data_IF_242097640894
#
_entry.id   IF_242097640894
#
_cell.length_a   1.000
_cell.length_b   1.000
_cell.length_c   1.000
_cell.angle_alpha   90.00
_cell.angle_beta   90.00
_cell.angle_gamma   90.00
#
_symmetry.space_group_name_H-M   'P 1'
#
loop_
_entity.id
_entity.type
_entity.pdbx_description
1 polymer ?
#
# COMPACT_ATOMS: atom_id res chain seq x y z
N UNK A 1 3.80 8.00 25.10
CA UNK A 1 2.41 7.18 24.60
C UNK A 1 2.17 7.57 23.05
N UNK A 2 3.07 6.48 22.40
CA UNK A 2 3.19 6.71 20.96
C UNK A 2 1.79 5.86 20.34
N UNK A 3 0.69 6.61 20.15
CA UNK A 3 -0.11 6.22 19.45
C UNK A 3 0.62 6.10 17.79
N UNK A 4 0.59 4.74 17.54
CA UNK A 4 1.32 4.11 16.48
C UNK A 4 0.14 4.20 15.49
N UNK A 5 -0.43 5.34 14.65
CA UNK A 5 -1.45 5.26 13.58
C UNK A 5 -0.02 4.01 12.60
N UNK A 6 -0.55 3.21 12.58
CA UNK A 6 -0.30 1.68 11.80
C UNK A 6 -0.05 1.89 10.06
N UNK A 7 1.07 2.83 9.47
CA UNK A 7 1.17 3.14 7.91
C UNK A 7 1.47 1.61 7.65
N UNK A 8 1.11 1.01 6.71
CA UNK A 8 1.14 -0.08 6.11
C UNK A 8 2.85 -0.56 5.65
N UNK A 9 3.64 0.73 5.59
CA UNK A 9 5.48 0.77 6.01
C UNK A 9 5.95 0.04 7.33
N UNK A 10 5.20 0.30 8.46
CA UNK A 10 5.44 -0.32 9.37
C UNK A 10 5.94 -1.80 9.44
N UNK A 11 4.29 -2.24 9.69
CA UNK A 11 4.45 -3.66 8.90
C UNK A 11 4.94 -4.40 7.75
N UNK A 12 5.32 -3.56 6.26
CA UNK A 12 6.35 -3.92 5.30
C UNK A 12 7.48 -4.01 6.42
N UNK A 13 8.32 -3.29 6.78
CA UNK A 13 9.46 -3.46 7.39
C UNK A 13 9.78 -4.55 8.71
N UNK A 14 9.03 -4.85 9.25
CA UNK A 14 8.69 -5.96 9.82
C UNK A 14 8.53 -7.36 9.22
N UNK A 15 8.38 -7.17 8.42
CA UNK A 15 7.64 -8.64 7.05
C UNK A 15 9.06 -8.76 6.24
N UNK A 16 9.88 -7.76 5.97
CA UNK A 16 10.79 -7.21 5.86
C UNK A 16 12.20 -8.31 6.69
N UNK A 17 12.09 -7.88 7.90
CA UNK A 17 13.20 -8.60 9.32
C UNK A 17 12.40 -9.58 9.32
N UNK A 18 11.51 -10.18 9.30
CA UNK A 18 11.11 -11.83 9.16
C UNK A 18 11.56 -12.39 7.87
N UNK A 19 11.49 -11.75 6.99
CA UNK A 19 12.42 -12.66 5.83
C UNK A 19 13.87 -12.61 5.60
N UNK A 20 14.09 -11.63 6.10
CA UNK A 20 15.55 -11.39 6.55
C UNK A 20 16.22 -12.91 7.50
N UNK A 21 15.32 -13.00 8.63
CA UNK A 21 15.74 -13.86 9.65
C UNK A 21 15.38 -15.22 8.90
N UNK A 22 14.17 -15.45 8.39
CA UNK A 22 14.12 -17.08 7.75
C UNK A 22 15.08 -17.36 6.62
N UNK A 23 15.91 -16.15 6.27
CA UNK A 23 16.82 -16.51 5.32
C UNK A 23 18.03 -16.99 5.90
N UNK A 24 18.38 -16.22 7.08
CA UNK A 24 19.53 -16.47 7.83
C UNK A 24 19.44 -17.96 8.20
N UNK A 25 18.25 -18.66 8.71
CA UNK A 25 17.48 -19.70 9.18
C UNK A 25 17.80 -21.19 8.14
N UNK A 26 17.74 -20.64 6.83
CA UNK A 26 17.32 -21.36 6.12
C UNK A 26 18.89 -21.52 5.16
N UNK A 27 19.88 -20.87 5.96
CA UNK A 27 21.36 -20.79 5.00
C UNK A 27 21.89 -21.75 5.82
N UNK A 28 22.58 -22.95 4.32
CA UNK A 28 22.64 -24.85 4.90
C UNK A 28 24.40 -24.74 5.84
N UNK A 29 24.70 -23.36 5.50
CA UNK A 29 26.45 -23.15 5.38
C UNK A 29 26.40 -22.40 7.09
N UNK A 30 25.92 -22.15 7.03
CA UNK A 30 26.36 -21.68 9.06
C UNK A 30 25.45 -22.88 10.03
N UNK A 31 26.19 -22.80 10.86
CA UNK A 31 26.24 -23.35 12.40
C UNK A 31 24.64 -22.03 12.50
N UNK A 32 24.42 -23.32 13.99
CA UNK A 32 23.05 -23.03 15.01
C UNK A 32 23.70 -21.43 15.66
N UNK A 33 24.97 -21.86 16.02
CA UNK A 33 25.83 -20.41 16.59
C UNK A 33 25.86 -19.34 15.97
N UNK A 34 26.15 -19.70 14.80
CA UNK A 34 26.90 -18.54 13.25
C UNK A 34 25.27 -17.48 13.04
N UNK A 35 24.33 -18.48 13.24
CA UNK A 35 22.58 -18.56 12.72
C UNK A 35 22.05 -17.16 14.00
N UNK A 36 22.42 -17.79 15.16
CA UNK A 36 21.61 -17.52 16.16
C UNK A 36 22.69 -15.60 15.94
N UNK A 37 23.89 -15.48 16.34
CA UNK A 37 24.74 -14.52 16.09
C UNK A 37 24.16 -13.65 14.91
N UNK A 38 24.00 -14.17 14.08
CA UNK A 38 23.14 -12.99 12.54
C UNK A 38 21.59 -12.55 13.20
N UNK A 39 21.00 -13.57 13.82
CA UNK A 39 19.61 -13.05 13.65
C UNK A 39 19.69 -11.84 15.07
N UNK A 40 20.37 -11.82 16.09
CA UNK A 40 21.07 -11.08 17.15
C UNK A 40 20.71 -9.64 16.21
N UNK A 41 22.19 -9.84 15.39
CA UNK A 41 22.59 -8.65 14.88
C UNK A 41 21.32 -7.72 13.88
N UNK A 42 19.95 -8.61 13.14
CA UNK A 42 18.74 -8.02 12.56
C UNK A 42 18.78 -6.70 13.37
N UNK A 43 18.40 -5.43 12.76
CA UNK A 43 17.73 -4.36 12.90
C UNK A 43 16.14 -3.88 11.96
N UNK A 44 15.54 -3.30 12.80
CA UNK A 44 14.52 -2.67 12.66
C UNK A 44 15.05 -1.34 11.25
N UNK A 45 14.23 -0.69 10.50
CA UNK A 45 15.05 0.79 9.52
C UNK A 45 13.41 1.64 9.91
N UNK A 46 13.19 1.79 11.07
CA UNK A 46 12.08 3.13 10.63
C UNK A 46 12.39 4.30 10.89
N UNK A 47 12.07 5.06 9.60
CA UNK A 47 12.25 6.59 9.57
C UNK A 47 13.54 6.98 9.69
N UNK A 48 14.43 5.82 9.22
CA UNK A 48 16.10 6.35 9.14
C UNK A 48 16.90 6.33 10.88
N UNK A 49 15.88 5.51 11.51
CA UNK A 49 16.35 4.85 12.95
C UNK A 49 16.74 3.65 12.89
N UNK A 50 17.93 3.20 13.51
CA UNK A 50 17.94 1.65 13.39
C UNK A 50 17.76 0.93 15.20
N UNK A 51 16.85 -0.07 15.56
CA UNK A 51 16.44 -0.73 16.39
C UNK A 51 16.09 -1.95 16.56
N UNK A 52 16.45 -2.97 17.31
CA UNK A 52 16.04 -4.02 17.27
C UNK A 52 14.23 -3.58 17.80
N UNK A 53 13.97 -5.17 17.62
CA UNK A 53 12.06 -5.19 17.65
C UNK A 53 12.31 -5.32 19.14
N UNK A 54 12.38 -6.12 20.26
CA UNK A 54 12.72 -5.96 21.51
C UNK A 54 12.83 -3.89 21.91
N UNK A 55 13.70 -3.44 20.89
CA UNK A 55 13.74 -1.97 21.89
C UNK A 55 11.72 -1.10 21.49
N UNK A 56 11.08 -1.61 20.78
CA UNK A 56 9.71 -1.65 20.40
C UNK A 56 8.48 -1.23 21.62
N UNK A 57 8.89 -2.78 22.20
CA UNK A 57 8.21 -2.71 23.63
C UNK A 57 6.63 -3.60 23.03
N UNK A 58 6.97 -3.98 21.60
CA UNK A 58 5.44 -4.49 21.34
C UNK A 58 5.01 -5.81 21.97
N UNK A 59 3.75 -5.41 22.06
CA UNK A 59 3.09 -7.01 22.73
C UNK A 59 2.05 -7.74 21.27
N UNK A 60 1.09 -8.73 21.88
CA UNK A 60 0.18 -9.52 20.27
C UNK A 60 -1.13 -8.47 20.23
N UNK A 61 -0.95 -6.73 20.59
CA UNK A 61 -2.04 -6.51 21.00
C UNK A 61 -1.92 -5.34 19.48
N UNK A 62 -3.27 -4.99 18.84
CA UNK A 62 -3.26 -3.53 17.72
C UNK A 62 -4.57 -2.74 18.64
N UNK A 63 -4.64 -1.09 18.49
CA UNK A 63 -5.26 -0.60 18.49
C UNK A 63 -6.42 0.08 17.16
N UNK A 64 -7.35 -1.26 17.11
CA UNK A 64 -8.08 -0.66 15.74
C UNK A 64 -8.59 0.84 15.66
N UNK A 65 -8.17 1.80 14.36
CA UNK A 65 -8.90 2.88 14.27
C UNK A 65 -10.06 3.18 14.13
N UNK A 66 -10.92 2.44 15.07
CA UNK A 66 -12.63 2.73 14.72
C UNK A 66 -12.92 3.75 15.35
N UNK A 67 -13.46 4.71 15.01
CA UNK A 67 -14.38 5.59 15.28
C UNK A 67 -16.21 5.88 15.99
N UNK A 68 -16.35 4.02 15.35
CA UNK A 68 -17.96 3.51 15.74
C UNK A 68 -17.55 2.47 17.10
N UNK A 69 -16.70 1.52 16.86
CA UNK A 69 -16.79 0.54 17.97
C UNK A 69 -15.52 1.25 19.00
N UNK A 70 -15.84 1.33 20.10
CA UNK A 70 -14.67 1.83 21.17
C UNK A 70 -14.29 0.18 21.54
N UNK A 71 -13.15 -0.07 20.53
CA UNK A 71 -11.71 -0.81 20.83
C UNK A 71 -10.71 -0.16 21.60
N UNK A 72 -10.39 -0.07 23.01
CA UNK A 72 -9.67 0.36 23.82
C UNK A 72 -7.94 -0.54 22.96
N UNK A 73 -8.18 -1.68 23.27
CA UNK A 73 -7.14 -2.68 22.91
C UNK A 73 -7.77 -4.44 22.44
N UNK A 74 -7.40 -4.66 21.28
CA UNK A 74 -7.69 -5.99 20.91
C UNK A 74 -6.31 -6.50 20.57
N UNK A 75 -6.67 -7.96 21.80
CA UNK A 75 -5.75 -9.40 20.77
C UNK A 75 -5.38 -9.78 19.87
N UNK A 76 -4.81 -10.13 19.44
CA UNK A 76 -4.42 -10.94 17.84
C UNK A 76 -4.10 -12.27 17.83
N UNK A 77 -3.82 -12.40 19.57
CA UNK A 77 -3.85 -14.18 20.15
C UNK A 77 -4.20 -14.35 21.20
N UNK A 78 -4.66 -15.18 22.14
CA UNK A 78 -5.21 -15.66 23.39
C UNK A 78 -3.83 -14.87 24.33
N UNK A 79 -3.92 -14.03 24.88
CA UNK A 79 -3.23 -13.31 26.31
C UNK A 79 -2.01 -12.77 25.66
N UNK A 80 -2.00 -12.28 24.48
CA UNK A 80 -1.56 -11.20 23.80
C UNK A 80 -0.79 -10.32 24.24
N UNK A 81 -1.38 -9.64 24.81
CA UNK A 81 -1.15 -8.77 26.19
C UNK A 81 -0.03 -8.56 26.43
N UNK A 82 -0.26 -9.86 27.32
CA UNK A 82 1.61 -10.56 28.29
C UNK A 82 2.28 -10.86 27.36
N UNK A 83 2.18 -11.22 26.35
CA UNK A 83 3.04 -11.60 24.84
C UNK A 83 4.13 -10.55 24.08
N UNK A 84 5.27 -10.37 24.83
CA UNK A 84 6.30 -9.90 24.20
C UNK A 84 6.73 -10.05 22.43
N UNK A 85 6.57 -9.14 21.55
CA UNK A 85 7.46 -9.57 20.27
C UNK A 85 9.10 -9.15 20.52
N UNK A 86 9.43 -10.82 19.39
CA UNK A 86 10.82 -10.69 19.70
C UNK A 86 11.20 -11.31 18.57
N UNK A 87 12.64 -11.66 18.33
CA UNK A 87 13.27 -11.96 16.83
C UNK A 87 12.30 -13.42 16.72
N UNK A 88 12.16 -14.47 18.13
CA UNK A 88 11.80 -15.79 17.77
C UNK A 88 10.09 -15.68 17.25
N UNK A 89 9.64 -14.63 17.48
CA UNK A 89 8.19 -14.71 17.57
C UNK A 89 7.45 -13.81 16.32
N UNK A 90 8.53 -12.97 16.20
CA UNK A 90 8.00 -11.60 15.20
C UNK A 90 7.03 -11.72 13.76
N UNK A 91 7.68 -13.19 13.28
CA UNK A 91 6.72 -13.57 12.34
C UNK A 91 5.36 -13.80 12.53
N UNK A 92 4.86 -14.40 13.04
CA UNK A 92 3.75 -15.06 14.33
C UNK A 92 3.21 -13.35 14.38
N UNK A 93 3.70 -12.28 14.67
CA UNK A 93 2.68 -11.17 15.01
C UNK A 93 2.29 -10.57 13.75
N UNK A 94 3.45 -10.73 12.43
CA UNK A 94 3.09 -9.87 11.17
C UNK A 94 2.09 -10.78 10.63
N UNK A 95 2.03 -11.97 11.05
CA UNK A 95 0.80 -12.76 10.42
C UNK A 95 -0.40 -12.58 10.85
N UNK A 96 -0.62 -12.47 12.52
CA UNK A 96 -1.33 -12.05 13.03
C UNK A 96 -1.98 -10.72 12.48
N UNK A 97 -1.00 -10.21 12.76
CA UNK A 97 -1.82 -8.17 12.23
C UNK A 97 -2.24 -8.48 11.11
N UNK A 98 -1.53 -8.89 9.84
CA UNK A 98 -2.59 -9.44 8.08
C UNK A 98 -3.21 -9.77 8.76
N UNK A 99 -4.04 -10.60 8.83
CA UNK A 99 -4.81 -11.39 9.39
C UNK A 99 -6.25 -10.69 9.68
N UNK A 100 -5.57 -9.76 10.89
CA UNK A 100 -6.48 -8.78 11.65
C UNK A 100 -7.18 -8.27 10.96
N UNK A 101 -6.51 -7.12 9.97
CA UNK A 101 -6.32 -5.87 9.04
C UNK A 101 -7.15 -7.19 7.73
N UNK A 102 -6.79 -7.42 7.19
CA UNK A 102 -7.88 -8.21 6.28
C UNK A 102 -8.87 -8.80 6.08
N UNK A 103 -9.34 -9.72 7.27
CA UNK A 103 -9.55 -10.68 7.42
C UNK A 103 -10.58 -10.59 8.98
N UNK A 104 -9.85 -11.18 10.16
CA UNK A 104 -10.63 -10.92 11.29
C UNK A 104 -11.19 -9.88 11.43
N UNK A 105 -10.57 -8.88 11.41
CA UNK A 105 -10.88 -7.18 11.90
C UNK A 105 -12.18 -6.66 11.11
N UNK A 106 -12.46 -7.10 9.80
CA UNK A 106 -13.58 -6.70 8.82
C UNK A 106 -14.58 -7.54 8.50
N UNK A 107 -14.71 -8.89 8.81
CA UNK A 107 -15.24 -10.05 8.79
C UNK A 107 -17.23 -9.46 8.99
N UNK A 108 -17.03 -8.88 10.07
CA UNK A 108 -18.70 -8.22 10.21
C UNK A 108 -19.20 -7.59 9.20
N UNK A 109 -18.14 -6.97 8.74
CA UNK A 109 -18.67 -5.83 7.83
C UNK A 109 -18.68 -6.36 6.62
N UNK A 110 -17.56 -7.39 6.46
CA UNK A 110 -17.73 -7.82 5.08
C UNK A 110 -18.59 -8.73 4.71
N UNK A 111 -18.75 -9.68 5.66
CA UNK A 111 -20.62 -10.03 6.25
C UNK A 111 -21.70 -9.54 6.01
N UNK A 112 -22.22 -8.13 6.42
CA UNK A 112 -22.87 -7.32 6.10
C UNK A 112 -22.94 -6.82 4.90
N UNK A 113 -21.70 -6.93 3.75
CA UNK A 113 -22.02 -6.14 2.87
C UNK A 113 -21.80 -7.27 1.87
N UNK A 114 -21.85 -8.42 1.89
CA UNK A 114 -22.34 -10.03 1.36
C UNK A 114 -23.74 -9.78 1.11
N UNK A 115 -24.24 -9.98 2.63
CA UNK A 115 -25.52 -10.10 2.78
C UNK A 115 -26.79 -9.26 2.31
N UNK A 116 -26.03 -8.15 2.36
CA UNK A 116 -26.94 -6.32 1.80
C UNK A 116 -26.52 -6.88 -0.02
N UNK A 117 -25.51 -7.34 -0.94
CA UNK A 117 -25.40 -7.84 -2.01
C UNK A 117 -26.51 -8.65 -2.61
N UNK A 118 -26.33 -9.71 -1.69
CA UNK A 118 -26.94 -10.86 -2.24
C UNK A 118 -28.47 -10.76 -2.06
N UNK A 119 -28.86 -9.72 -1.59
CA UNK A 119 -30.67 -9.25 -1.31
C UNK A 119 -30.69 -8.58 -3.02
N UNK A 120 -29.55 -8.16 -3.40
CA UNK A 120 -30.34 -7.26 -4.76
C UNK A 120 -29.79 -8.36 -5.91
N UNK A 121 -28.20 -8.86 -5.99
CA UNK A 121 -27.28 -9.05 -7.03
C UNK A 121 -27.07 -10.78 -6.42
N UNK A 122 -27.69 -11.57 -6.67
CA UNK A 122 -27.14 -13.18 -5.99
C UNK A 122 -25.64 -13.27 -6.20
N UNK A 123 -24.83 -13.18 -5.27
CA UNK A 123 -23.71 -13.62 -6.00
C UNK A 123 -22.72 -14.57 -6.15
N UNK A 124 -24.09 -15.75 -6.70
CA UNK A 124 -23.33 -17.01 -7.18
C UNK A 124 -23.79 -16.58 -8.53
N UNK A 125 -23.87 -15.64 -9.23
CA UNK A 125 -23.58 -15.05 -10.69
C UNK A 125 -22.41 -14.95 -10.95
N UNK A 126 -21.59 -13.87 -9.51
CA UNK A 126 -20.53 -13.70 -10.29
C UNK A 126 -19.59 -14.96 -9.76
N UNK A 127 -19.64 -15.93 -10.03
CA UNK A 127 -18.62 -16.83 -9.67
C UNK A 127 -17.81 -17.47 -11.06
N UNK A 128 -18.36 -17.00 -12.23
CA UNK A 128 -18.16 -17.16 -13.33
C UNK A 128 -16.92 -16.13 -14.08
N UNK A 129 -17.14 -14.99 -13.59
CA UNK A 129 -16.20 -13.65 -13.77
C UNK A 129 -15.11 -13.59 -12.88
N UNK A 130 -14.12 -13.48 -13.91
CA UNK A 130 -12.87 -12.81 -13.33
C UNK A 130 -13.05 -11.65 -12.15
N UNK A 131 -12.00 -11.55 -11.18
CA UNK A 131 -11.87 -10.42 -10.13
C UNK A 131 -11.74 -8.92 -11.28
N UNK A 132 -11.30 -8.75 -12.15
CA UNK A 132 -11.57 -7.52 -13.20
C UNK A 132 -12.42 -7.38 -14.03
N UNK A 133 -13.22 -8.77 -14.12
CA UNK A 133 -14.55 -8.61 -14.58
C UNK A 133 -15.94 -8.14 -14.00
N UNK A 134 -15.82 -8.75 -12.27
CA UNK A 134 -16.46 -7.86 -11.83
C UNK A 134 -16.40 -6.50 -11.21
N UNK A 135 -15.22 -6.23 -11.52
CA UNK A 135 -14.59 -4.68 -11.21
C UNK A 135 -15.79 -3.84 -12.41
N UNK A 136 -15.33 -4.28 -13.91
CA UNK A 136 -15.90 -3.73 -14.76
C UNK A 136 -17.26 -4.08 -14.90
N UNK A 137 -18.12 -4.97 -14.67
CA UNK A 137 -19.44 -5.17 -14.41
C UNK A 137 -20.31 -4.28 -13.67
N UNK A 138 -19.72 -3.65 -12.24
CA UNK A 138 -19.85 -2.88 -11.06
C UNK A 138 -19.52 -1.54 -11.42
N UNK A 139 -18.12 -0.86 -11.96
CA UNK A 139 -18.13 0.02 -11.71
C UNK A 139 -18.44 0.67 -13.40
N UNK A 140 -18.73 -0.54 -14.38
CA UNK A 140 -18.72 0.12 -15.98
C UNK A 140 -17.17 0.07 -16.42
N UNK A 141 -17.26 0.11 -17.93
CA UNK A 141 -16.52 0.36 -18.69
C UNK A 141 -15.80 1.78 -18.43
N UNK A 142 -15.20 2.47 -17.27
CA UNK A 142 -14.46 3.62 -17.47
C UNK A 142 -13.94 3.86 -18.22
N UNK A 143 -14.15 5.02 -19.21
CA UNK A 143 -12.96 5.44 -19.98
C UNK A 143 -12.60 6.90 -19.17
N UNK A 144 -11.57 6.65 -18.60
CA UNK A 144 -10.77 8.16 -18.72
C UNK A 144 -10.49 9.09 -19.29
N UNK A 145 -11.08 10.05 -19.39
CA UNK A 145 -10.65 11.06 -20.55
C UNK A 145 -10.51 12.10 -19.81
N UNK A 146 -9.45 13.19 -20.64
CA UNK A 146 -8.93 14.31 -20.25
C UNK A 146 -8.97 14.95 -21.64
N UNK A 147 -8.96 16.24 -21.71
CA UNK A 147 -8.62 17.24 -22.79
C UNK A 147 -7.14 17.84 -22.15
N UNK A 148 -6.38 18.90 -23.15
CA UNK A 148 -4.93 19.41 -23.16
C UNK A 148 -4.85 20.23 -21.81
N UNK A 149 -6.23 20.99 -21.50
CA UNK A 149 -6.84 21.90 -21.07
C UNK A 149 -6.36 21.58 -19.74
N UNK A 150 -7.42 20.27 -19.69
CA UNK A 150 -7.43 19.76 -17.96
C UNK A 150 -5.58 19.33 -17.57
N UNK A 151 -4.75 18.55 -18.12
CA UNK A 151 -3.72 18.37 -17.65
C UNK A 151 -3.27 19.31 -17.69
N UNK A 152 -3.19 20.73 -18.44
CA UNK A 152 -2.34 21.81 -17.78
C UNK A 152 -2.88 22.43 -16.70
N UNK A 153 -4.20 22.41 -16.06
CA UNK A 153 -4.59 23.14 -15.20
C UNK A 153 -4.54 21.86 -14.10
N UNK A 154 -5.29 21.08 -14.19
CA UNK A 154 -4.80 19.94 -12.96
C UNK A 154 -3.49 19.08 -12.44
N UNK A 155 -2.41 19.33 -13.51
CA UNK A 155 -1.03 18.69 -13.02
C UNK A 155 -0.36 20.15 -12.64
N UNK A 156 0.47 19.40 -11.51
CA UNK A 156 1.68 20.51 -10.80
C UNK A 156 2.98 20.75 -10.98
N UNK A 157 3.86 20.91 -12.19
CA UNK A 157 4.98 20.94 -12.53
C UNK A 157 5.81 21.01 -11.28
N UNK A 158 6.54 20.39 -10.67
CA UNK A 158 7.63 21.30 -9.04
C UNK A 158 8.90 20.51 -9.84
N UNK A 159 9.67 20.79 -8.82
CA UNK A 159 11.15 20.59 -8.61
C UNK A 159 11.93 21.30 -10.12
N UNK A 160 11.94 22.26 -10.87
CA UNK A 160 12.99 22.22 -11.91
C UNK A 160 11.92 22.09 -13.41
N UNK A 161 10.26 21.64 -13.15
CA UNK A 161 10.15 21.98 -14.25
C UNK A 161 8.62 23.14 -13.98
N UNK A 162 8.17 24.34 -14.75
CA UNK A 162 7.26 24.99 -14.20
C UNK A 162 6.23 24.92 -16.16
N UNK A 163 5.09 25.04 -15.94
CA UNK A 163 3.84 25.16 -16.97
C UNK A 163 4.48 25.29 -18.42
N UNK A 164 5.47 25.90 -18.56
CA UNK A 164 6.00 26.63 -19.88
C UNK A 164 7.16 25.55 -20.10
N UNK A 165 7.62 24.96 -19.42
CA UNK A 165 8.54 23.95 -19.55
C UNK A 165 8.76 22.75 -20.66
N UNK A 166 9.45 22.94 -21.64
CA UNK A 166 9.60 21.51 -23.09
C UNK A 166 9.65 20.41 -22.34
N UNK A 167 9.86 20.28 -21.29
CA UNK A 167 9.81 18.66 -20.68
C UNK A 167 8.15 18.89 -20.40
N UNK A 168 7.56 19.18 -19.66
CA UNK A 168 5.99 19.21 -19.13
C UNK A 168 5.44 19.51 -20.30
N UNK A 169 5.87 20.18 -21.20
CA UNK A 169 4.49 20.32 -22.55
C UNK A 169 4.83 19.27 -23.25
N UNK A 170 5.61 18.48 -23.32
CA UNK A 170 6.03 17.20 -24.39
C UNK A 170 5.23 15.61 -23.46
N UNK A 171 4.69 16.08 -21.74
CA UNK A 171 4.40 15.14 -21.30
C UNK A 171 2.61 15.71 -21.77
N UNK A 172 2.47 16.68 -21.39
CA UNK A 172 1.48 17.28 -21.58
C UNK A 172 0.50 16.55 -23.00
N UNK A 173 1.80 16.73 -24.32
CA UNK A 173 1.27 16.43 -25.39
C UNK A 173 1.24 14.98 -25.79
N UNK A 174 1.60 13.72 -24.93
CA UNK A 174 2.02 12.37 -24.60
C UNK A 174 0.91 12.06 -23.91
N UNK A 175 0.08 13.03 -22.78
CA UNK A 175 -1.00 12.51 -22.27
C UNK A 175 -2.02 12.67 -23.11
N UNK A 176 -2.20 13.72 -23.81
CA UNK A 176 -3.55 13.43 -24.42
C UNK A 176 -3.38 12.57 -26.06
N UNK A 177 -2.25 12.10 -26.35
CA UNK A 177 -1.93 11.08 -27.47
C UNK A 177 -2.18 9.78 -26.99
N UNK A 178 -2.49 9.44 -25.28
CA UNK A 178 -2.74 8.47 -24.94
C UNK A 178 -4.02 7.65 -25.82
N UNK A 179 -4.22 6.40 -25.89
CA UNK A 179 -5.31 5.68 -26.17
C UNK A 179 -5.70 5.37 -24.73
N UNK A 180 -7.47 4.93 -24.53
CA UNK A 180 -8.11 4.59 -23.98
C UNK A 180 -7.13 3.31 -22.92
N UNK A 181 -6.85 2.66 -23.08
CA UNK A 181 -5.79 1.50 -22.81
C UNK A 181 -4.88 1.96 -21.86
N UNK A 182 -4.24 3.03 -22.29
CA UNK A 182 -3.02 3.60 -21.38
C UNK A 182 -2.99 4.35 -20.75
N UNK A 183 -4.51 5.26 -21.40
CA UNK A 183 -4.54 6.27 -19.85
C UNK A 183 -5.00 5.60 -18.60
N UNK A 184 -5.88 4.31 -18.79
CA UNK A 184 -5.68 2.89 -17.51
C UNK A 184 -4.44 3.17 -17.18
N UNK A 185 -3.43 2.21 -17.67
CA UNK A 185 -2.16 2.31 -17.37
C UNK A 185 -1.59 3.31 -16.67
N UNK A 186 -2.02 4.27 -16.76
CA UNK A 186 -0.86 5.97 -16.41
C UNK A 186 -1.42 5.69 -15.71
N UNK A 187 -2.52 5.73 -15.21
CA UNK A 187 -3.48 6.12 -13.95
C UNK A 187 -3.14 5.25 -12.59
N UNK A 188 -2.87 4.26 -13.12
CA UNK A 188 -2.79 2.56 -12.41
C UNK A 188 -1.46 2.87 -11.87
N UNK A 189 -0.65 3.47 -12.60
CA UNK A 189 1.17 3.62 -12.27
C UNK A 189 1.31 4.45 -11.56
N UNK A 190 0.48 6.12 -11.85
CA UNK A 190 1.02 7.13 -11.56
C UNK A 190 -0.12 7.44 -10.11
N UNK A 191 -1.47 6.56 -9.57
CA UNK A 191 -2.11 6.60 -8.85
C UNK A 191 -2.47 5.36 -8.01
N UNK A 192 -2.18 4.37 -8.32
CA UNK A 192 -2.69 3.04 -7.90
C UNK A 192 -3.76 2.38 -7.82
N UNK A 193 -4.65 3.54 -9.13
CA UNK A 193 -5.95 3.22 -9.88
C UNK A 193 -5.76 3.63 -10.67
N UNK A 194 -6.79 2.80 -11.71
CA UNK A 194 -7.19 2.78 -13.38
C UNK A 194 -7.91 3.54 -13.86
N UNK A 195 -8.90 4.58 -12.70
CA UNK A 195 -9.98 5.54 -12.73
C UNK A 195 -9.88 6.67 -12.62
N UNK A 196 -10.16 7.35 -12.81
CA UNK A 196 -10.37 9.32 -11.98
C UNK A 196 -11.56 9.41 -11.17
N UNK A 197 -11.67 10.20 -9.88
CA UNK A 197 -12.99 10.53 -9.38
C UNK A 197 -13.90 11.19 -10.21
N UNK A 198 -15.38 11.14 -9.99
CA UNK A 198 -16.21 11.63 -10.54
C UNK A 198 -15.80 13.70 -10.64
N UNK A 199 -15.60 14.19 -11.68
CA UNK A 199 -15.16 15.20 -11.97
C UNK A 199 -13.49 15.37 -12.83
N UNK A 200 -12.75 13.86 -12.91
CA UNK A 200 -12.12 13.88 -13.96
C UNK A 200 -10.31 14.12 -12.55
N UNK A 201 -9.66 14.26 -13.98
CA UNK A 201 -8.21 15.04 -13.00
C UNK A 201 -8.39 16.66 -12.09
N UNK A 202 -9.92 17.17 -11.91
CA UNK A 202 -9.92 18.44 -11.36
C UNK A 202 -10.30 18.01 -9.76
N UNK A 203 -10.91 16.62 -9.60
CA UNK A 203 -10.90 16.18 -8.57
C UNK A 203 -10.10 14.93 -7.94
N UNK A 204 -9.17 14.78 -8.65
CA UNK A 204 -7.88 13.61 -8.16
C UNK A 204 -7.52 14.54 -7.11
N UNK A 205 -7.23 14.01 -5.90
CA UNK A 205 -6.19 14.41 -4.30
C UNK A 205 -5.64 13.34 -4.59
N UNK A 206 -4.44 13.24 -3.64
CA UNK A 206 -3.85 14.64 -3.87
C UNK A 206 -3.26 15.10 -5.40
N UNK A 207 -3.69 16.31 -6.02
CA UNK A 207 -3.01 16.89 -7.53
C UNK A 207 -1.80 15.82 -8.03
N UNK A 208 -1.95 15.46 -9.29
CA UNK A 208 -0.78 15.16 -10.11
C UNK A 208 0.47 15.73 -10.27
N UNK A 209 1.41 15.50 -9.42
CA UNK A 209 2.60 16.20 -9.53
C UNK A 209 3.82 15.42 -10.56
N UNK A 210 4.23 16.58 -11.12
CA UNK A 210 5.40 16.09 -12.27
C UNK A 210 7.20 17.10 -11.97
N UNK A 211 8.00 15.91 -11.78
CA UNK A 211 8.75 16.81 -10.97
C UNK A 211 10.46 16.51 -12.09
N UNK A 212 10.99 17.55 -12.02
CA UNK A 212 11.99 16.92 -12.76
C UNK A 212 13.49 16.35 -11.93
N UNK A 213 13.74 15.05 -12.75
CA UNK A 213 14.41 14.41 -12.53
C UNK A 213 15.64 14.53 -12.25
N UNK A 214 16.70 14.67 -11.55
CA UNK A 214 18.05 15.35 -11.58
C UNK A 214 18.59 13.94 -11.95
N UNK A 215 19.44 13.87 -13.36
CA UNK A 215 20.21 12.61 -13.52
C UNK A 215 21.24 12.02 -13.02
N UNK A 216 21.06 10.47 -12.81
CA UNK A 216 22.43 10.40 -12.38
C UNK A 216 22.80 8.69 -13.94
N UNK A 217 22.41 9.44 -14.66
CA UNK A 217 23.10 8.86 -16.16
C UNK A 217 21.93 8.31 -17.09
N UNK A 218 22.07 8.10 -18.18
CA UNK A 218 21.05 8.46 -19.60
C UNK A 218 20.26 7.20 -19.35
N UNK A 219 19.85 7.14 -19.57
CA UNK A 219 18.51 5.74 -19.63
C UNK A 219 17.37 5.86 -18.91
N UNK A 220 17.51 6.41 -17.67
CA UNK A 220 16.68 6.45 -16.36
C UNK A 220 14.77 6.20 -17.24
N UNK A 221 14.09 5.45 -16.72
CA UNK A 221 12.51 5.43 -17.61
C UNK A 221 12.04 6.55 -16.02
N UNK A 222 10.95 6.95 -16.33
CA UNK A 222 10.38 7.82 -15.54
C UNK A 222 9.84 6.62 -13.92
N UNK A 223 9.73 7.37 -12.73
CA UNK A 223 9.95 7.13 -11.72
C UNK A 223 8.24 7.49 -10.70
N UNK A 224 7.41 6.62 -10.24
CA UNK A 224 6.36 7.41 -9.43
C UNK A 224 6.69 7.04 -7.68
N UNK A 225 6.23 8.39 -7.15
CA UNK A 225 6.52 7.73 -5.65
C UNK A 225 5.53 8.27 -4.94
N UNK A 226 4.48 7.21 -4.40
CA UNK A 226 3.42 7.21 -4.04
C UNK A 226 3.22 8.13 -2.58
N UNK A 227 2.83 9.35 -2.57
CA UNK A 227 3.00 10.09 -1.35
C UNK A 227 1.47 9.34 -0.79
N UNK A 228 1.45 8.68 0.66
CA UNK A 228 0.46 7.74 1.23
C UNK A 228 0.74 8.61 2.74
#
# INVERSE_FOLDING_TARGET
MLSLYFPGGFLKELRALAQRKRAIENEPMLDREAKRRKIDELKLCIHGTRCRVEDLALNFTVNPPSSVFDYDEMELVEGGADMDVTMDNVELYVQKCADFYLNTGIINQMRAFRDGFDRVFGLRALRSYSPEEVQRLLSGEQCPEWTREDVLNYTEPKLGYTKDSPGFLRFVDVMVELNPQERKNFLQFATGCSSLPPGGLANLHPRLTVVRKVESGDGSYPSVSFFC
#
